data_IF_523337283137
#
_entry.id   IF_523337283137
#
_cell.length_a   1.000
_cell.length_b   1.000
_cell.length_c   1.000
_cell.angle_alpha   90.00
_cell.angle_beta   90.00
_cell.angle_gamma   90.00
#
_symmetry.space_group_name_H-M   'P 1'
#
loop_
_entity.id
_entity.type
_entity.pdbx_description
1 polymer ?
#
# COMPACT_ATOMS: atom_id res chain seq x y z
N UNK A 1 4.10 -4.77 -15.15
CA UNK A 1 3.26 -5.21 -14.60
C UNK A 1 3.67 -3.96 -13.11
N UNK A 2 2.16 -3.34 -12.60
CA UNK A 2 2.31 -2.43 -11.64
C UNK A 2 1.64 -2.63 -10.65
N UNK A 3 2.12 -2.78 -9.07
CA UNK A 3 1.08 -3.20 -8.45
C UNK A 3 0.83 -1.74 -7.27
N UNK A 4 -0.05 -1.60 -6.89
CA UNK A 4 -0.37 -0.65 -5.99
C UNK A 4 -1.02 -1.10 -4.69
N UNK A 5 -0.47 -0.35 -3.63
CA UNK A 5 -0.95 -0.43 -2.34
C UNK A 5 -1.31 0.59 -2.08
N UNK A 6 -3.34 0.63 -1.64
CA UNK A 6 -3.17 1.67 -0.37
C UNK A 6 -2.91 1.27 0.93
N UNK A 7 -2.01 1.74 1.43
CA UNK A 7 -2.07 1.88 2.61
C UNK A 7 -2.47 2.95 4.21
N UNK A 8 -2.76 2.39 5.35
CA UNK A 8 -3.29 3.78 5.95
C UNK A 8 -2.18 3.36 7.56
N UNK A 9 -2.67 3.94 8.64
CA UNK A 9 -1.62 3.70 9.86
C UNK A 9 -1.97 2.74 10.42
N UNK A 10 -1.55 1.89 11.91
CA UNK A 10 -1.33 1.04 12.70
C UNK A 10 -2.06 1.58 13.90
N UNK A 11 -1.36 2.21 14.04
CA UNK A 11 -1.99 3.31 15.70
C UNK A 11 -2.82 4.80 14.89
N UNK A 12 -3.65 4.74 15.30
CA UNK A 12 -4.68 5.99 15.11
C UNK A 12 -6.12 5.79 14.70
N UNK A 13 -6.60 5.88 16.24
CA UNK A 13 -7.99 6.60 16.87
C UNK A 13 -9.46 6.12 16.15
N UNK A 14 -10.16 5.03 17.22
CA UNK A 14 -11.88 4.96 16.58
C UNK A 14 -12.27 5.22 16.01
N UNK A 15 -11.52 7.02 15.90
CA UNK A 15 -12.72 8.06 15.03
C UNK A 15 -11.78 8.22 14.00
N UNK A 16 -12.76 8.46 13.05
CA UNK A 16 -12.38 8.87 11.77
C UNK A 16 -11.18 7.82 11.00
N UNK A 17 -12.23 7.47 10.06
CA UNK A 17 -11.23 6.95 8.46
C UNK A 17 -11.19 8.13 7.93
N UNK A 18 -9.95 8.77 8.17
CA UNK A 18 -9.58 10.15 7.35
C UNK A 18 -8.91 10.28 6.70
N UNK A 19 -9.30 10.27 5.17
CA UNK A 19 -9.03 9.67 3.93
C UNK A 19 -7.39 10.55 3.76
N UNK A 20 -6.61 11.52 4.47
CA UNK A 20 -5.91 12.31 4.30
C UNK A 20 -4.92 11.50 4.85
N UNK A 21 -5.11 10.67 5.83
CA UNK A 21 -3.86 9.53 6.69
C UNK A 21 -3.66 8.49 5.23
N UNK A 22 -4.57 8.47 4.49
CA UNK A 22 -4.12 7.43 3.20
C UNK A 22 -3.22 7.42 2.50
N UNK A 23 -1.88 6.82 1.87
CA UNK A 23 -1.29 7.08 0.87
C UNK A 23 -1.27 5.55 0.27
N UNK A 24 -1.03 6.19 -1.28
CA UNK A 24 -0.43 5.05 -2.00
C UNK A 24 0.82 4.65 -2.23
N UNK A 25 1.30 3.57 -2.20
CA UNK A 25 3.16 3.20 -2.92
C UNK A 25 2.34 2.24 -3.90
N UNK A 26 3.78 2.92 -5.16
CA UNK A 26 3.68 1.55 -6.28
C UNK A 26 4.78 0.88 -6.27
N UNK A 27 4.64 -0.39 -7.25
CA UNK A 27 6.29 -0.56 -7.72
C UNK A 27 5.92 -1.36 -8.91
N UNK A 28 6.68 -1.63 -10.00
CA UNK A 28 6.73 -2.35 -10.93
C UNK A 28 7.85 -2.85 -11.08
N UNK A 29 7.78 -4.11 -11.71
CA UNK A 29 8.42 -5.12 -11.97
C UNK A 29 7.89 -6.25 -13.09
N UNK A 30 8.86 -7.15 -13.39
CA UNK A 30 8.47 -8.52 -14.99
C UNK A 30 7.49 -9.34 -14.37
N UNK A 31 7.12 -9.17 -13.08
CA UNK A 31 6.06 -10.24 -12.16
C UNK A 31 5.34 -9.53 -11.28
N UNK A 32 4.01 -9.84 -11.33
CA UNK A 32 3.24 -9.68 -10.17
C UNK A 32 3.78 -10.01 -8.51
N UNK A 33 4.24 -11.14 -8.53
CA UNK A 33 5.48 -11.65 -7.06
C UNK A 33 6.40 -10.15 -7.13
N UNK A 34 7.19 -10.26 -7.87
CA UNK A 34 8.43 -9.00 -7.69
C UNK A 34 7.78 -7.83 -7.61
N UNK A 35 6.83 -7.13 -8.07
CA UNK A 35 5.88 -6.00 -7.88
C UNK A 35 5.29 -6.14 -6.12
N UNK A 36 4.46 -7.18 -6.16
CA UNK A 36 4.41 -7.24 -4.96
C UNK A 36 5.06 -6.88 -3.64
N UNK A 37 6.00 -7.78 -3.93
CA UNK A 37 7.09 -7.65 -3.16
C UNK A 37 7.63 -6.04 -2.42
N UNK A 38 8.32 -5.76 -3.60
CA UNK A 38 8.71 -4.33 -3.94
C UNK A 38 7.85 -3.36 -3.50
N UNK A 39 6.56 -3.18 -3.61
CA UNK A 39 5.35 -3.01 -3.29
C UNK A 39 5.67 -2.42 -1.78
N UNK A 40 5.38 -3.63 -1.23
CA UNK A 40 5.60 -4.09 0.69
C UNK A 40 6.96 -3.68 1.15
N UNK A 41 8.02 -3.87 0.61
CA UNK A 41 9.38 -3.23 1.11
C UNK A 41 8.90 -1.72 0.95
N UNK A 42 8.20 -0.72 0.53
CA UNK A 42 7.94 0.83 0.34
C UNK A 42 7.21 0.73 1.59
N UNK A 43 6.08 -0.05 2.48
CA UNK A 43 5.51 0.04 3.03
C UNK A 43 5.94 0.58 4.46
N UNK A 44 5.31 2.24 4.90
CA UNK A 44 6.15 2.24 6.24
C UNK A 44 6.26 1.35 7.38
N UNK A 45 6.81 1.44 8.10
CA UNK A 45 6.64 1.17 10.11
C UNK A 45 5.48 1.68 10.34
N UNK A 46 4.43 1.15 10.71
CA UNK A 46 3.62 1.70 11.64
C UNK A 46 2.29 1.53 10.49
N UNK A 47 2.22 1.37 9.06
CA UNK A 47 1.48 1.60 8.27
C UNK A 47 0.55 -0.19 7.91
N UNK A 48 -0.27 -0.47 7.50
CA UNK A 48 -0.67 -1.52 6.87
C UNK A 48 -1.60 -0.99 5.12
N UNK A 49 -1.50 -2.48 4.97
CA UNK A 49 -1.99 -2.48 3.46
C UNK A 49 -3.75 -2.98 3.63
N UNK A 50 -4.25 -1.84 3.02
CA UNK A 50 -5.89 -1.99 3.33
C UNK A 50 -6.27 -2.47 2.10
N UNK A 51 -6.06 -2.56 0.45
CA UNK A 51 -6.23 -2.44 -0.66
C UNK A 51 -5.30 -2.60 -1.71
N UNK A 52 -5.02 -3.53 -2.53
CA UNK A 52 -4.00 -3.88 -3.60
C UNK A 52 -4.69 -3.93 -4.54
N UNK A 53 -4.37 -2.86 -5.99
CA UNK A 53 -4.33 -2.70 -7.36
C UNK A 53 -3.61 -3.51 -7.86
N UNK A 54 -3.64 -3.88 -8.99
CA UNK A 54 -2.84 -3.79 -10.21
C UNK A 54 -3.39 -2.83 -11.65
N UNK A 55 -1.82 -2.67 -12.24
CA UNK A 55 -2.87 -1.54 -13.37
C UNK A 55 -2.15 -2.69 -14.57
N UNK A 56 -3.24 -3.77 -15.53
CA UNK A 56 -3.20 -4.12 -16.26
C UNK A 56 -2.99 -3.41 -17.72
#
# INVERSE_FOLDING_TARGET
MEVILAIGPIAGTDNDDDPSLYQRVSASADSYEAALTLAREKVPEGFRILNIRTDE
#
